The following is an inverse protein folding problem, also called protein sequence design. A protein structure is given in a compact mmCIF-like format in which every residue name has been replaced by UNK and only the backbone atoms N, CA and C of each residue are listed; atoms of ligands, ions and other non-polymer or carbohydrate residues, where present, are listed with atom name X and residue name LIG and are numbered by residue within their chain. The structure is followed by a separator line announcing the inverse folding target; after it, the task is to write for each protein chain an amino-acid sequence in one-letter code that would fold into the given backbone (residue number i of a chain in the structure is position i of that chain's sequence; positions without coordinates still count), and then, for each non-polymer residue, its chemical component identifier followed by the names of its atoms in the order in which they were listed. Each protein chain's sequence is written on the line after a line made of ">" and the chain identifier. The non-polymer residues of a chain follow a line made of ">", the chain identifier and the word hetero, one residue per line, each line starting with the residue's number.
data_IF_240268784908
#
_entry.id   IF_240268784908
#
_cell.length_a   1.000
_cell.length_b   1.000
_cell.length_c   1.000
_cell.angle_alpha   90.00
_cell.angle_beta   90.00
_cell.angle_gamma   90.00
#
_symmetry.space_group_name_H-M   'P 1'
#
loop_
_entity.id
_entity.type
_entity.pdbx_description
1 polymer ?
#
# COMPACT_ATOMS: atom_id res chain seq x y z
N UNK A 1 42.69 -50.84 -27.27
CA UNK A 1 41.83 -51.55 -26.54
C UNK A 1 40.73 -50.87 -26.01
N UNK A 2 39.77 -51.11 -26.74
CA UNK A 2 38.04 -50.88 -25.92
C UNK A 2 38.05 -50.56 -23.98
N UNK A 3 37.42 -49.64 -23.67
CA UNK A 3 35.91 -49.68 -23.73
C UNK A 3 35.27 -48.68 -23.34
N UNK A 4 34.42 -48.33 -24.03
CA UNK A 4 33.58 -46.94 -23.19
C UNK A 4 32.71 -47.65 -22.40
N UNK A 5 31.86 -47.34 -21.63
CA UNK A 5 30.42 -47.78 -20.77
C UNK A 5 30.00 -46.23 -20.24
N UNK A 6 29.09 -46.46 -21.30
CA UNK A 6 27.50 -45.86 -21.26
C UNK A 6 27.35 -46.22 -20.30
N UNK A 7 26.13 -45.37 -19.39
CA UNK A 7 25.22 -46.14 -18.04
C UNK A 7 24.30 -44.67 -18.76
N UNK A 8 22.81 -45.40 -19.13
CA UNK A 8 21.43 -45.39 -19.67
C UNK A 8 20.87 -45.43 -18.58
N UNK A 9 20.47 -45.00 -17.77
CA UNK A 9 19.56 -44.89 -17.10
C UNK A 9 18.04 -44.76 -17.23
N UNK A 10 17.04 -45.55 -17.76
CA UNK A 10 16.09 -44.94 -18.45
C UNK A 10 14.68 -44.60 -17.72
N UNK A 11 13.62 -44.03 -18.52
CA UNK A 11 12.05 -43.74 -17.82
C UNK A 11 11.53 -45.60 -17.79
N UNK A 12 10.72 -44.88 -16.47
CA UNK A 12 10.11 -46.28 -16.49
C UNK A 12 8.86 -45.31 -16.05
N UNK A 13 7.37 -45.10 -16.72
CA UNK A 13 6.27 -45.15 -16.98
C UNK A 13 5.70 -46.05 -16.11
N UNK A 14 4.27 -45.70 -15.22
CA UNK A 14 3.57 -46.86 -15.07
C UNK A 14 2.74 -45.65 -14.05
N UNK A 15 1.31 -45.79 -14.85
CA UNK A 15 0.02 -45.13 -14.65
C UNK A 15 -0.41 -46.69 -13.81
N UNK A 16 -1.09 -46.72 -13.02
CA UNK A 16 -2.09 -45.47 -12.18
C UNK A 16 -3.98 -46.03 -10.99
N UNK A 17 -4.16 -44.65 -10.83
CA UNK A 17 -5.38 -44.67 -9.67
C UNK A 17 -5.23 -45.30 -8.63
N UNK A 18 -5.47 -44.59 -7.25
CA UNK A 18 -6.31 -43.80 -6.75
C UNK A 18 -6.16 -43.27 -5.66
N UNK A 19 -7.11 -42.57 -5.09
CA UNK A 19 -7.90 -41.95 -3.96
C UNK A 19 -6.74 -41.65 -2.54
N UNK A 20 -6.40 -40.57 -2.20
CA UNK A 20 -6.58 -40.30 -0.68
C UNK A 20 -7.08 -38.81 -0.39
N UNK A 21 -8.50 -38.56 -0.16
CA UNK A 21 -8.96 -37.60 0.25
C UNK A 21 -8.21 -37.02 1.48
N UNK A 22 -7.23 -35.91 1.04
CA UNK A 22 -7.12 -34.95 2.22
C UNK A 22 -7.98 -33.73 2.70
N UNK A 23 -9.16 -34.26 3.39
CA UNK A 23 -10.02 -33.24 3.95
C UNK A 23 -9.56 -31.64 4.55
N UNK A 24 -10.03 -30.81 3.42
CA UNK A 24 -9.39 -29.51 3.68
C UNK A 24 -10.41 -29.03 4.82
N UNK A 25 -9.92 -28.78 5.70
CA UNK A 25 -10.52 -27.95 7.09
C UNK A 25 -11.68 -26.63 6.69
N UNK A 26 -13.01 -27.25 6.16
CA UNK A 26 -14.04 -26.26 5.67
C UNK A 26 -14.07 -25.44 6.73
N UNK A 27 -13.82 -24.98 7.88
CA UNK A 27 -14.27 -24.11 9.03
C UNK A 27 -13.38 -22.81 9.29
N UNK A 28 -12.11 -22.70 8.05
CA UNK A 28 -11.67 -21.75 8.13
C UNK A 28 -12.78 -20.21 6.96
N UNK A 29 -13.15 -21.18 6.36
CA UNK A 29 -13.68 -20.46 5.01
C UNK A 29 -15.19 -19.60 4.99
N UNK A 30 -15.75 -19.38 6.68
CA UNK A 30 -16.82 -18.77 7.29
C UNK A 30 -16.69 -17.36 7.92
N UNK A 31 -15.50 -16.74 7.74
CA UNK A 31 -15.20 -15.04 8.16
C UNK A 31 -15.34 -14.49 7.34
N UNK A 32 -14.36 -14.48 5.89
CA UNK A 32 -13.99 -13.55 4.69
C UNK A 32 -14.99 -13.61 3.64
N UNK A 33 -15.89 -14.24 3.42
CA UNK A 33 -16.82 -14.39 2.37
C UNK A 33 -18.04 -13.00 2.14
N UNK A 34 -18.07 -12.08 3.25
CA UNK A 34 -18.94 -11.29 3.16
C UNK A 34 -18.39 -9.98 2.96
N UNK A 35 -16.78 -9.81 2.65
CA UNK A 35 -16.14 -8.53 2.25
C UNK A 35 -15.83 -8.93 0.68
N UNK A 36 -15.84 -9.74 -0.29
CA UNK A 36 -16.06 -10.23 -1.58
C UNK A 36 -17.32 -10.20 -2.14
N UNK A 37 -18.95 -9.54 -1.84
CA UNK A 37 -19.97 -9.58 -2.48
C UNK A 37 -20.74 -8.23 -2.78
N UNK A 38 -19.28 -7.17 -2.51
CA UNK A 38 -19.88 -6.01 -3.05
C UNK A 38 -18.74 -5.57 -4.10
N UNK A 39 -19.21 -6.08 -5.01
CA UNK A 39 -18.58 -5.92 -6.30
C UNK A 39 -19.72 -5.37 -7.77
N UNK A 40 -19.42 -4.52 -7.85
CA UNK A 40 -20.43 -3.96 -9.29
C UNK A 40 -21.31 -2.80 -8.53
N UNK A 41 -21.53 -1.70 -8.51
CA UNK A 41 -22.31 -0.96 -9.44
C UNK A 41 -21.89 -0.83 -10.46
N UNK A 42 -21.48 -1.20 -11.41
CA UNK A 42 -21.01 -1.13 -13.37
C UNK A 42 -22.22 0.09 -13.27
N UNK A 43 -23.28 0.02 -12.76
CA UNK A 43 -24.29 1.40 -13.18
C UNK A 43 -23.69 2.61 -13.59
N UNK A 44 -22.68 3.00 -12.48
CA UNK A 44 -22.25 4.49 -12.04
C UNK A 44 -21.17 5.44 -12.35
N UNK A 45 -20.37 3.73 -13.55
CA UNK A 45 -19.16 3.73 -14.04
C UNK A 45 -17.92 4.70 -12.92
N UNK A 46 -18.43 3.98 -11.35
CA UNK A 46 -17.32 4.19 -10.62
C UNK A 46 -16.67 2.97 -9.87
N UNK A 47 -15.63 2.78 -9.92
CA UNK A 47 -14.76 1.53 -9.50
C UNK A 47 -14.53 1.65 -8.13
N UNK A 48 -15.13 0.99 -7.13
CA UNK A 48 -15.19 0.56 -5.46
C UNK A 48 -13.59 -0.36 -5.51
N UNK A 49 -12.63 0.57 -4.45
CA UNK A 49 -11.91 -0.09 -3.95
C UNK A 49 -11.93 0.08 -2.07
N UNK A 50 -11.61 -1.71 -1.30
CA UNK A 50 -12.13 -1.64 -0.60
C UNK A 50 -10.98 -2.34 0.52
N UNK A 51 -10.99 -1.86 1.86
CA UNK A 51 -9.43 -2.38 2.68
C UNK A 51 -9.38 -3.72 2.69
N UNK A 52 -8.31 -4.00 2.64
CA UNK A 52 -7.79 -5.76 3.32
C UNK A 52 -7.34 -5.32 4.33
N UNK A 53 -8.23 -5.96 5.47
CA UNK A 53 -7.73 -6.37 6.93
C UNK A 53 -6.79 -7.24 6.83
N UNK A 54 -6.71 -8.29 6.11
CA UNK A 54 -6.01 -9.16 5.94
C UNK A 54 -4.53 -9.44 5.49
N UNK A 55 -3.95 -8.13 5.25
CA UNK A 55 -2.66 -8.13 4.74
C UNK A 55 -1.91 -8.46 5.59
N UNK A 56 -1.18 -9.48 4.97
CA UNK A 56 0.02 -10.41 6.17
C UNK A 56 1.24 -9.27 5.61
N UNK A 57 1.68 -8.85 6.86
CA UNK A 57 3.18 -7.56 6.93
C UNK A 57 4.23 -8.55 7.78
N UNK A 58 5.19 -8.44 7.12
CA UNK A 58 6.58 -9.15 7.54
C UNK A 58 7.80 -7.96 7.36
N UNK A 59 8.38 -7.89 8.83
CA UNK A 59 9.77 -7.28 8.45
C UNK A 59 10.73 -7.58 8.74
N UNK A 60 12.05 -7.32 8.68
CA UNK A 60 13.33 -7.47 9.03
C UNK A 60 14.07 -6.50 9.85
N UNK A 61 13.79 -5.79 10.59
CA UNK A 61 14.19 -4.57 10.94
C UNK A 61 15.32 -4.49 11.98
N UNK A 62 14.99 -5.99 12.72
CA UNK A 62 16.18 -5.99 13.83
C UNK A 62 17.27 -6.46 12.93
N UNK A 63 17.45 -6.71 12.03
CA UNK A 63 18.51 -7.89 11.13
C UNK A 63 19.39 -7.21 10.00
N UNK A 64 20.39 -6.92 10.83
CA UNK A 64 21.63 -6.44 9.62
C UNK A 64 21.60 -5.04 9.07
N UNK A 65 22.05 -5.15 7.84
CA UNK A 65 22.24 -3.39 7.55
C UNK A 65 21.49 -3.13 6.37
N UNK A 66 20.68 -4.35 5.80
CA UNK A 66 19.38 -4.36 4.87
C UNK A 66 18.33 -4.76 5.72
N UNK A 67 17.04 -3.84 6.17
CA UNK A 67 15.99 -3.98 6.80
C UNK A 67 14.83 -3.55 5.46
N UNK A 68 13.76 -4.52 5.48
CA UNK A 68 12.89 -4.70 4.80
C UNK A 68 11.62 -4.93 5.43
N UNK A 69 10.32 -4.45 4.44
CA UNK A 69 9.10 -4.57 4.58
C UNK A 69 8.28 -5.24 3.62
N UNK A 70 8.04 -6.51 3.53
CA UNK A 70 7.08 -7.63 3.27
C UNK A 70 5.30 -7.40 2.79
N UNK A 71 4.87 -7.32 2.52
CA UNK A 71 3.17 -6.77 2.43
C UNK A 71 2.92 -7.90 1.47
N UNK A 72 2.02 -9.19 1.59
CA UNK A 72 1.50 -10.09 0.86
C UNK A 72 -0.11 -9.82 1.23
N UNK A 73 -0.52 -10.48 -0.03
CA UNK A 73 -2.32 -10.83 -0.42
C UNK A 73 -2.45 -11.41 -1.33
N UNK A 74 -2.61 -12.24 -0.87
CA UNK A 74 -3.15 -13.73 -2.04
C UNK A 74 -1.74 -14.08 -2.85
N UNK A 75 -1.75 -13.76 -3.88
CA UNK A 75 -0.76 -13.69 -4.83
C UNK A 75 -0.12 -12.49 -5.11
N UNK A 76 -0.46 -11.43 -4.66
CA UNK A 76 0.33 -10.55 -4.78
C UNK A 76 1.36 -9.72 -3.49
N UNK A 77 2.64 -9.54 -3.94
CA UNK A 77 3.62 -9.42 -2.76
C UNK A 77 4.38 -8.06 -3.37
N UNK A 78 4.45 -7.07 -2.43
CA UNK A 78 4.86 -5.95 -2.44
C UNK A 78 6.57 -6.13 -1.20
N UNK A 79 7.17 -5.92 -1.72
CA UNK A 79 8.57 -5.90 -1.32
C UNK A 79 9.59 -4.52 -0.97
N UNK A 80 9.53 -4.23 0.08
CA UNK A 80 10.13 -2.41 0.36
C UNK A 80 11.80 -3.05 0.90
N UNK A 81 12.36 -2.51 0.45
CA UNK A 81 13.86 -2.66 0.81
C UNK A 81 14.43 -1.26 1.13
N UNK A 82 15.12 -0.95 2.32
CA UNK A 82 15.83 -0.05 2.89
C UNK A 82 17.07 -0.08 2.97
N UNK A 83 17.60 0.73 1.96
CA UNK A 83 19.62 0.65 1.39
C UNK A 83 19.77 1.98 1.86
N UNK A 84 20.32 2.56 2.90
CA UNK A 84 21.21 3.49 3.54
C UNK A 84 19.48 4.34 3.56
N UNK A 85 20.12 5.58 2.95
CA UNK A 85 18.54 6.92 3.13
C UNK A 85 17.67 6.27 2.22
N UNK A 86 17.71 5.45 1.42
CA UNK A 86 16.45 5.51 0.29
C UNK A 86 15.85 3.86 0.42
N UNK A 87 14.58 4.24 0.45
CA UNK A 87 13.45 2.73 0.10
C UNK A 87 13.33 2.52 -1.63
N UNK A 88 13.50 1.19 -1.88
CA UNK A 88 13.28 0.56 -2.93
C UNK A 88 12.30 -0.17 -3.18
N UNK A 89 11.15 -0.52 -4.12
CA UNK A 89 9.69 -1.59 -3.96
C UNK A 89 9.95 -2.34 -5.23
N UNK A 90 9.55 -3.25 -4.96
CA UNK A 90 9.54 -4.33 -5.86
C UNK A 90 7.96 -5.21 -6.07
N UNK A 91 7.69 -5.12 -7.27
CA UNK A 91 5.80 -6.00 -7.10
C UNK A 91 5.97 -7.43 -7.51
N UNK A 92 5.39 -8.34 -7.16
CA UNK A 92 5.53 -9.47 -7.95
C UNK A 92 3.70 -10.29 -7.96
N UNK A 93 3.43 -10.79 -9.03
CA UNK A 93 2.23 -11.29 -8.78
C UNK A 93 2.81 -12.91 -9.71
N UNK A 94 1.47 -14.10 -8.98
CA UNK A 94 1.87 -15.39 -8.70
C UNK A 94 3.47 -15.33 -8.68
N UNK A 95 4.38 -15.22 -7.88
CA UNK A 95 6.10 -14.90 -8.13
C UNK A 95 6.80 -14.78 -9.33
N UNK A 96 5.96 -14.19 -9.80
CA UNK A 96 6.59 -13.24 -11.26
C UNK A 96 6.67 -12.03 -11.03
N UNK A 97 7.77 -11.56 -10.85
CA UNK A 97 8.48 -9.66 -10.83
C UNK A 97 7.74 -9.33 -12.08
N UNK A 98 6.80 -8.28 -11.99
CA UNK A 98 6.07 -7.71 -12.69
C UNK A 98 7.00 -6.14 -13.05
N UNK A 99 7.13 -6.04 -11.64
CA UNK A 99 7.94 -4.59 -11.49
C UNK A 99 9.15 -5.23 -10.61
N UNK A 100 10.54 -5.15 -11.52
CA UNK A 100 11.93 -5.08 -10.37
C UNK A 100 11.84 -3.46 -9.57
N UNK A 101 13.26 -3.78 -8.56
CA UNK A 101 12.59 -2.36 -8.18
C UNK A 101 13.19 -1.00 -8.59
N UNK A 102 12.19 -0.60 -7.69
CA UNK A 102 11.91 1.35 -8.23
C UNK A 102 11.96 2.01 -6.87
N UNK A 103 12.31 3.01 -7.06
CA UNK A 103 12.34 3.94 -5.94
C UNK A 103 11.08 4.06 -5.03
N UNK A 104 10.52 3.96 -3.91
CA UNK A 104 9.95 4.17 -3.33
C UNK A 104 9.77 5.56 -2.61
N UNK A 105 8.68 6.68 -2.40
CA UNK A 105 8.75 8.09 -1.43
C UNK A 105 8.73 7.17 -0.05
N UNK A 106 8.08 6.21 0.13
CA UNK A 106 7.70 5.97 1.84
C UNK A 106 9.35 5.49 2.42
N UNK A 107 9.64 6.24 3.21
CA UNK A 107 11.26 6.27 3.90
C UNK A 107 10.73 6.14 5.66
N UNK A 108 11.30 5.57 6.02
CA UNK A 108 11.27 5.37 8.02
C UNK A 108 12.47 6.47 7.93
N UNK A 109 13.64 6.46 7.16
CA UNK A 109 14.45 7.31 8.28
C UNK A 109 13.94 8.77 8.11
N UNK A 110 13.12 9.19 7.27
CA UNK A 110 13.01 10.49 6.85
C UNK A 110 11.44 10.70 7.46
N UNK A 111 10.46 9.57 7.25
CA UNK A 111 9.16 10.09 7.12
C UNK A 111 8.30 9.70 7.73
N UNK A 112 8.96 9.06 8.72
CA UNK A 112 8.32 7.96 9.41
C UNK A 112 8.98 6.77 10.74
N UNK A 113 8.01 5.90 11.32
CA UNK A 113 8.95 5.20 11.87
C UNK A 113 8.68 3.78 12.05
N UNK A 114 9.34 2.68 11.71
CA UNK A 114 9.23 1.07 11.00
C UNK A 114 7.94 0.57 11.76
N UNK A 115 7.57 0.90 12.68
CA UNK A 115 6.73 0.41 13.65
C UNK A 115 5.15 0.96 12.88
N UNK A 116 5.19 2.70 12.68
CA UNK A 116 4.34 3.20 11.99
C UNK A 116 4.06 2.71 10.83
N UNK A 117 5.28 2.41 9.94
CA UNK A 117 5.19 1.95 8.56
C UNK A 117 4.27 0.72 8.57
N UNK A 118 4.65 -0.12 9.51
CA UNK A 118 4.13 -1.82 9.82
C UNK A 118 2.55 -1.65 9.81
N UNK A 119 1.85 -0.70 10.98
CA UNK A 119 0.92 -0.20 11.39
C UNK A 119 -0.13 -0.04 10.46
N UNK A 120 0.39 1.12 9.75
CA UNK A 120 -0.20 2.13 9.33
C UNK A 120 -0.02 2.09 7.38
N UNK A 121 0.24 1.47 7.34
CA UNK A 121 0.41 0.61 5.91
C UNK A 121 -0.92 -0.05 4.90
N UNK A 122 -1.81 0.32 4.38
CA UNK A 122 -3.06 -0.34 3.71
C UNK A 122 -3.30 -0.51 2.09
N UNK A 123 -3.87 -1.50 2.24
CA UNK A 123 -3.85 -2.08 0.71
C UNK A 123 -5.98 -2.30 0.59
N UNK A 124 -5.86 -1.29 -0.28
CA UNK A 124 -7.25 -0.86 -1.32
C UNK A 124 -7.54 -1.78 -2.44
N UNK A 125 -8.26 -2.94 -2.34
CA UNK A 125 -8.09 -4.07 -3.18
C UNK A 125 -9.82 -4.33 -3.86
N UNK A 126 -9.92 -4.25 -5.37
CA UNK A 126 -10.58 -4.56 -6.14
C UNK A 126 -10.65 -5.99 -6.85
N UNK A 127 -11.72 -6.95 -6.33
CA UNK A 127 -11.70 -8.62 -6.61
C UNK A 127 -11.82 -8.74 -8.08
N UNK A 128 -12.64 -7.40 -8.60
CA UNK A 128 -12.65 -7.56 -10.10
C UNK A 128 -11.91 -7.56 -11.25
N UNK A 129 -10.90 -6.34 -11.05
CA UNK A 129 -10.19 -6.60 -11.71
C UNK A 129 -8.49 -6.38 -11.91
N UNK A 130 -8.81 -7.04 -10.44
CA UNK A 130 -7.24 -7.36 -9.42
C UNK A 130 -6.62 -6.23 -9.58
N UNK A 131 -6.94 -5.35 -9.45
CA UNK A 131 -6.18 -3.55 -9.57
C UNK A 131 -6.30 -2.71 -7.57
N UNK A 132 -5.73 -2.31 -7.53
CA UNK A 132 -5.90 -2.03 -6.17
C UNK A 132 -5.17 -0.46 -6.08
N UNK A 133 -4.83 -0.11 -4.73
CA UNK A 133 -4.08 1.10 -3.88
C UNK A 133 -3.49 0.45 -2.64
N UNK A 134 -1.73 0.82 -2.75
CA UNK A 134 -1.38 1.01 -1.60
C UNK A 134 -0.85 2.06 -0.92
N UNK A 135 -1.77 1.93 0.39
CA UNK A 135 -1.19 3.42 1.04
C UNK A 135 -0.23 3.25 2.10
N UNK A 136 1.21 4.37 2.15
CA UNK A 136 2.05 4.46 3.16
C UNK A 136 2.23 5.41 3.55
N UNK A 137 1.84 5.31 4.92
CA UNK A 137 2.11 6.71 5.63
C UNK A 137 3.36 7.63 5.58
N UNK A 138 2.66 8.94 4.92
CA UNK A 138 3.74 10.19 5.05
C UNK A 138 3.80 10.66 6.06
N UNK A 139 4.78 11.82 5.94
CA UNK A 139 5.41 12.36 7.41
C UNK A 139 4.57 13.81 7.12
N UNK A 140 4.01 14.12 8.11
CA UNK A 140 3.36 15.67 8.74
C UNK A 140 3.32 15.29 10.53
N UNK A 141 3.67 16.64 10.82
CA UNK A 141 3.70 16.65 12.26
C UNK A 141 1.55 17.09 12.83
N UNK A 142 1.15 17.27 11.27
CA UNK A 142 -0.38 17.99 12.07
C UNK A 142 -1.31 17.13 11.37
N UNK A 143 -1.02 16.38 10.40
CA UNK A 143 -2.12 15.80 9.45
C UNK A 143 -1.83 14.20 9.02
N UNK A 144 -2.52 13.54 8.87
CA UNK A 144 -2.39 11.81 8.67
C UNK A 144 -2.59 11.97 6.61
N UNK A 145 -1.10 11.48 6.41
CA UNK A 145 -0.76 12.04 4.83
C UNK A 145 -0.23 10.00 4.28
N UNK A 146 -0.75 10.31 2.95
CA UNK A 146 -0.17 8.86 2.60
C UNK A 146 0.07 9.08 1.50
N UNK A 147 1.44 8.58 1.11
CA UNK A 147 1.73 8.54 -0.72
C UNK A 147 1.27 7.25 -1.15
N UNK A 148 0.52 7.75 -2.18
CA UNK A 148 -0.69 6.52 -2.79
C UNK A 148 -0.27 6.17 -4.03
N UNK A 149 -0.23 4.66 -3.92
CA UNK A 149 0.42 3.52 -4.97
C UNK A 149 -0.75 2.92 -5.58
N UNK A 150 -0.74 2.84 -6.95
CA UNK A 150 -1.58 2.05 -7.79
C UNK A 150 -0.80 1.09 -8.29
N UNK A 151 -1.40 -0.19 -8.50
CA UNK A 151 -0.96 -1.57 -9.02
C UNK A 151 -2.77 -1.90 -9.89
N UNK A 152 -1.43 -2.71 -10.64
CA UNK A 152 -2.50 -3.44 -11.65
C UNK A 152 -1.88 -4.89 -11.48
N UNK A 153 -2.56 -5.68 -12.75
CA UNK A 153 -1.55 -7.11 -12.91
C UNK A 153 -0.11 -7.05 -13.70
N UNK A 154 -0.09 -6.02 -14.12
CA UNK A 154 0.92 -5.55 -15.17
C UNK A 154 1.78 -4.36 -14.79
N UNK A 155 1.36 -3.56 -13.78
CA UNK A 155 2.61 -2.38 -12.91
C UNK A 155 1.86 -1.88 -11.47
N UNK A 156 3.32 -1.12 -10.44
CA UNK A 156 3.00 -0.56 -9.59
C UNK A 156 2.80 0.82 -10.05
N UNK A 157 2.95 1.70 -9.88
CA UNK A 157 3.19 3.26 -9.85
C UNK A 157 2.82 3.96 -8.92
N UNK A 158 3.55 5.01 -8.71
CA UNK A 158 2.85 6.29 -7.28
C UNK A 158 2.05 6.92 -7.98
N UNK A 159 1.09 7.49 -7.79
CA UNK A 159 0.19 8.64 -8.06
C UNK A 159 0.07 9.50 -7.53
N UNK A 160 0.00 9.87 -6.45
CA UNK A 160 -0.10 11.22 -5.54
C UNK A 160 0.17 11.00 -3.75
N UNK A 161 0.41 12.01 -3.37
CA UNK A 161 0.40 12.18 -1.68
C UNK A 161 -1.27 12.74 -1.34
N UNK A 162 -1.78 12.51 -0.10
CA UNK A 162 -3.12 12.78 -0.01
C UNK A 162 -3.05 12.95 1.61
N UNK A 163 -3.62 13.91 1.85
CA UNK A 163 -3.90 14.31 2.94
C UNK A 163 -4.94 14.64 3.57
N UNK A 164 -5.45 14.10 5.05
CA UNK A 164 -6.58 14.22 5.91
C UNK A 164 -6.49 15.80 6.03
N UNK A 165 -7.21 16.53 5.49
CA UNK A 165 -6.72 18.16 6.17
C UNK A 165 -8.04 18.57 7.39
N UNK A 166 -8.00 18.24 8.03
CA UNK A 166 -8.70 17.84 9.65
C UNK A 166 -8.06 16.85 10.73
N UNK A 167 -8.41 17.46 11.93
CA UNK A 167 -7.34 16.30 13.26
C UNK A 167 -8.79 15.62 13.27
N UNK A 168 -8.85 14.57 12.67
CA UNK A 168 -10.11 13.51 13.45
C UNK A 168 -9.61 13.44 14.69
N UNK A 169 -11.14 13.12 15.82
CA UNK A 169 -10.78 12.89 16.81
C UNK A 169 -10.03 11.45 16.73
N UNK A 170 -9.42 11.63 18.51
CA UNK A 170 -8.56 10.48 18.38
C UNK A 170 -9.43 9.06 18.96
N UNK A 171 -10.47 8.83 18.98
CA UNK A 171 -11.35 7.52 18.96
C UNK A 171 -11.25 7.06 16.93
N UNK A 172 -11.12 8.14 16.44
CA UNK A 172 -11.01 7.49 15.21
C UNK A 172 -10.10 6.43 14.46
N UNK A 173 -8.98 6.85 15.28
CA UNK A 173 -8.00 5.88 14.79
C UNK A 173 -7.50 4.62 15.46
N UNK A 174 -8.14 4.91 16.89
CA UNK A 174 -7.97 3.53 17.98
C UNK A 174 -8.85 2.74 17.99
N UNK A 175 -10.40 3.25 17.10
CA UNK A 175 -11.02 1.96 16.61
C UNK A 175 -11.34 1.42 15.12
N UNK A 176 -12.04 0.56 14.97
CA UNK A 176 -11.78 -0.17 13.92
C UNK A 176 -12.94 0.70 12.64
N UNK A 177 -11.66 1.86 11.97
CA UNK A 177 -11.99 2.62 11.02
C UNK A 177 -11.69 1.72 9.45
N UNK A 178 -12.07 1.98 8.45
CA UNK A 178 -12.08 1.23 6.90
C UNK A 178 -11.93 1.97 5.76
N UNK A 179 -10.72 2.20 5.34
CA UNK A 179 -10.31 2.99 4.29
C UNK A 179 -11.14 2.29 2.98
N UNK A 180 -11.57 3.13 1.67
CA UNK A 180 -11.99 3.23 0.88
C UNK A 180 -11.39 4.08 -0.44
N UNK A 181 -11.21 3.56 -1.39
CA UNK A 181 -11.02 4.15 -2.56
C UNK A 181 -12.15 4.38 -3.72
N UNK A 182 -12.46 5.41 -4.06
CA UNK A 182 -13.51 5.04 -5.65
C UNK A 182 -12.77 5.51 -6.64
N UNK A 183 -12.80 5.35 -7.94
CA UNK A 183 -12.09 5.58 -8.92
C UNK A 183 -12.94 5.96 -9.71
N UNK A 184 -13.43 7.25 -10.49
CA UNK A 184 -14.42 7.94 -11.27
C UNK A 184 -13.50 8.44 -12.55
N UNK A 185 -13.76 7.75 -13.93
CA UNK A 185 -12.76 8.52 -15.00
C UNK A 185 -11.35 8.51 -14.42
N UNK A 186 -11.34 9.67 -14.47
CA UNK A 186 -9.42 10.03 -13.88
C UNK A 186 -8.99 10.38 -12.49
N UNK A 187 -10.42 10.13 -12.17
CA UNK A 187 -10.24 11.10 -10.51
C UNK A 187 -9.89 9.67 -9.52
N UNK A 188 -9.09 9.56 -8.55
CA UNK A 188 -9.12 8.73 -7.00
C UNK A 188 -9.60 9.68 -6.39
N UNK A 189 -10.84 9.16 -5.61
CA UNK A 189 -10.62 10.17 -3.96
C UNK A 189 -10.92 8.61 -2.85
N UNK A 190 -10.40 9.02 -2.03
CA UNK A 190 -9.74 8.38 -0.86
C UNK A 190 -9.91 8.79 0.14
N UNK A 191 -10.89 7.27 1.33
CA UNK A 191 -11.45 7.90 2.29
C UNK A 191 -11.69 7.41 3.72
N UNK A 192 -11.76 7.84 4.58
CA UNK A 192 -11.39 6.75 5.99
C UNK A 192 -12.69 6.89 6.70
N UNK A 193 -13.57 5.89 7.04
CA UNK A 193 -14.98 5.72 7.59
C UNK A 193 -14.45 5.35 9.30
N UNK A 194 -15.23 5.86 9.86
CA UNK A 194 -15.44 5.34 11.24
C UNK A 194 -15.71 4.73 12.12
N UNK A 195 -16.18 4.17 13.19
CA UNK A 195 -16.91 3.11 13.46
C UNK A 195 -18.46 3.84 13.76
N UNK A 196 -18.88 5.01 13.61
CA UNK A 196 -19.54 5.69 13.49
C UNK A 196 -20.45 5.43 11.95
N UNK A 197 -19.50 5.07 11.29
CA UNK A 197 -20.29 5.20 9.80
C UNK A 197 -20.07 6.93 9.38
N UNK A 198 -18.91 7.67 10.00
CA UNK A 198 -18.80 9.07 9.42
C UNK A 198 -17.68 9.10 8.05
N UNK A 199 -17.73 9.44 7.41
CA UNK A 199 -16.87 9.59 6.57
C UNK A 199 -15.38 11.12 6.33
N UNK A 200 -14.38 10.48 6.78
CA UNK A 200 -13.34 11.73 6.12
C UNK A 200 -12.77 11.65 4.46
N UNK A 201 -13.07 12.46 4.09
CA UNK A 201 -12.13 12.70 3.20
C UNK A 201 -10.88 12.91 3.04
N UNK A 202 -9.64 12.40 2.28
CA UNK A 202 -8.66 13.07 1.74
C UNK A 202 -8.59 13.76 0.90
N UNK A 203 -7.83 14.67 0.31
CA UNK A 203 -7.24 15.88 -0.29
C UNK A 203 -6.17 15.66 -1.28
N UNK A 204 -5.71 16.03 -2.28
CA UNK A 204 -4.70 15.94 -3.17
C UNK A 204 -3.70 17.33 -2.27
N UNK A 205 -2.40 17.08 -1.79
CA UNK A 205 -1.28 17.43 -1.00
C UNK A 205 -0.62 18.61 -1.80
N UNK A 206 -0.40 18.94 -3.63
CA UNK A 206 -0.32 19.29 -4.11
C UNK A 206 -1.36 20.66 -4.00
N UNK A 207 -2.47 20.64 -4.17
CA UNK A 207 -4.07 21.36 -4.21
C UNK A 207 -3.74 22.24 -2.02
N UNK A 208 -3.18 21.75 -1.69
CA UNK A 208 -2.87 22.31 -0.52
C UNK A 208 -2.12 23.24 -0.28
N UNK A 209 -1.06 22.99 -1.13
CA UNK A 209 0.12 24.17 -0.79
C UNK A 209 0.02 25.55 -1.39
N UNK A 210 -1.04 25.12 -2.86
CA UNK A 210 -1.44 26.10 -3.64
C UNK A 210 -1.90 27.35 -2.31
N UNK A 211 -2.79 26.72 -1.91
CA UNK A 211 -4.09 27.61 -1.03
C UNK A 211 -3.54 28.14 0.23
N UNK A 212 -2.33 27.46 1.02
CA UNK A 212 -1.25 28.14 2.10
C UNK A 212 -0.34 29.47 1.30
N UNK A 213 -0.05 29.51 0.06
CA UNK A 213 0.96 30.23 -0.20
C UNK A 213 -0.17 31.45 -0.56
N UNK A 214 -1.03 31.49 -0.75
CA UNK A 214 -1.93 33.00 -0.82
C UNK A 214 -2.19 33.64 0.02
N UNK A 215 -1.90 33.14 1.72
CA UNK A 215 -1.83 34.15 2.53
C UNK A 215 -1.06 34.55 2.80
N UNK A 216 -0.58 36.34 2.96
CA UNK A 216 0.46 36.79 3.96
C UNK A 216 1.89 36.17 3.46
N UNK A 217 2.34 37.24 2.63
CA UNK A 217 3.39 37.75 2.47
C UNK A 217 3.50 39.15 2.44
N UNK A 218 3.49 40.06 3.84
CA UNK A 218 4.03 41.35 3.57
C UNK A 218 4.73 41.20 5.53
N UNK A 219 5.58 40.67 4.95
CA UNK A 219 6.97 40.57 6.58
C UNK A 219 8.09 41.03 6.10
N UNK A 220 8.18 41.93 4.73
CA UNK A 220 9.38 42.88 4.55
C UNK A 220 9.41 44.32 4.94
N UNK A 221 8.56 44.82 5.55
CA UNK A 221 8.33 46.15 6.59
C UNK A 221 8.92 46.54 7.85
N UNK A 222 9.47 45.39 8.48
CA UNK A 222 9.23 45.61 9.73
C UNK A 222 10.97 45.66 10.35
N UNK A 223 11.83 45.30 9.29
CA UNK A 223 13.06 45.37 9.80
C UNK A 223 13.81 46.61 9.54
N UNK A 224 13.43 47.89 8.79
CA UNK A 224 13.95 48.71 8.88
C UNK A 224 14.06 50.12 10.02
N UNK A 225 13.77 49.89 11.12
CA UNK A 225 13.24 50.95 12.37
C UNK A 225 14.59 50.88 13.41
N UNK A 226 16.15 50.13 13.67
CA UNK A 226 16.77 49.89 14.17
C UNK A 226 18.22 50.92 14.09
N UNK A 227 18.32 51.75 13.02
CA UNK A 227 20.07 51.98 12.79
C UNK A 227 19.87 53.38 12.56
N UNK A 228 18.95 54.31 13.10
CA UNK A 228 19.25 55.86 13.25
C UNK A 228 18.53 56.59 14.48
N UNK A 229 20.08 56.17 15.31
CA UNK A 229 20.59 57.30 16.71
C UNK A 229 21.84 57.11 16.87
N UNK A 230 22.61 57.67 16.17
CA UNK A 230 23.71 58.10 16.47
C UNK A 230 23.66 59.69 16.83
#
# INVERSE_FOLDING_TARGET
>A
MACLINVLYGCKKETSKTEAIKKIDNNAIKKDSNAVKTGLSIESGKMVYNEIKGLKKVSNYADGPMQSLNLNFKNLAFKIRYIEDRAYIQYAVDGRIIQDWQFCNANFYYDSSYEIMEKDSHLLYNGVDFSGFLLFPSFTEEYSTYFVYEFTDNKLQYVKDVILNMTPPAETWSNVHTFKAIREKNAIQISLTDNKGKEYRFEDRERFSENESSGDHNLSNDLILLNSKK
#
